data_IF_450227739054
#
_entry.id   IF_450227739054
#
_cell.length_a   1.000
_cell.length_b   1.000
_cell.length_c   1.000
_cell.angle_alpha   90.00
_cell.angle_beta   90.00
_cell.angle_gamma   90.00
#
_symmetry.space_group_name_H-M   'P 1'
#
loop_
_entity.id
_entity.type
_entity.pdbx_description
1 polymer ?
#
# COMPACT_ATOMS: atom_id res chain seq x y z
N UNK A 1 11.36 19.56 -19.49
CA UNK A 1 11.73 18.05 -18.88
C UNK A 1 10.75 18.14 -17.74
N UNK A 2 9.36 17.84 -18.68
CA UNK A 2 7.98 17.17 -17.77
C UNK A 2 8.15 15.28 -17.06
N UNK A 3 8.51 15.13 -16.00
CA UNK A 3 8.59 13.75 -15.34
C UNK A 3 7.43 13.57 -15.46
N UNK A 4 6.72 12.14 -16.35
CA UNK A 4 5.37 11.54 -16.29
C UNK A 4 4.65 11.67 -15.21
N UNK A 5 3.76 12.21 -15.02
CA UNK A 5 2.69 12.16 -13.86
C UNK A 5 1.99 10.79 -14.18
N UNK A 6 2.61 10.21 -12.85
CA UNK A 6 1.86 8.77 -13.22
C UNK A 6 0.30 9.41 -12.82
N UNK A 7 -0.72 9.81 -13.56
CA UNK A 7 -2.45 9.17 -13.08
C UNK A 7 -2.54 8.05 -12.91
N UNK A 8 -2.47 8.01 -11.65
CA UNK A 8 -3.06 6.98 -10.76
C UNK A 8 -4.64 7.30 -10.80
N UNK A 9 -5.44 5.79 -11.79
CA UNK A 9 -6.63 6.25 -11.87
C UNK A 9 -7.31 5.72 -10.67
N UNK A 10 -7.98 7.18 -10.58
CA UNK A 10 -8.93 7.10 -8.99
C UNK A 10 -9.40 5.53 -8.79
N UNK A 11 -9.02 5.10 -7.48
CA UNK A 11 -9.24 3.92 -6.65
C UNK A 11 -8.04 3.06 -6.72
N UNK A 12 -6.84 3.18 -7.51
CA UNK A 12 -6.03 2.12 -7.59
C UNK A 12 -5.06 1.90 -6.66
N UNK A 13 -5.27 0.77 -5.88
CA UNK A 13 -4.44 0.75 -4.92
C UNK A 13 -3.14 -0.50 -5.24
N UNK A 14 -2.15 -0.66 -5.20
CA UNK A 14 -0.65 -1.40 -4.55
C UNK A 14 -0.56 -1.77 -4.05
N UNK A 15 -0.60 -3.15 -4.30
CA UNK A 15 -0.37 -4.40 -2.85
C UNK A 15 0.79 -4.75 -3.86
N UNK A 16 2.14 -4.56 -2.92
CA UNK A 16 3.63 -5.36 -2.85
C UNK A 16 3.40 -6.24 -2.10
N UNK A 17 3.17 -7.37 -1.60
CA UNK A 17 3.94 -8.31 -1.32
C UNK A 17 5.18 -9.21 -1.26
N UNK A 18 5.77 -9.24 0.05
CA UNK A 18 7.02 -9.30 0.14
C UNK A 18 7.02 -11.25 0.61
N UNK A 19 7.65 -11.76 0.47
CA UNK A 19 7.84 -13.52 0.75
C UNK A 19 9.17 -13.19 1.89
N UNK A 20 8.52 -13.63 2.71
CA UNK A 20 9.87 -13.17 4.02
C UNK A 20 10.55 -14.82 4.83
N UNK A 21 9.44 -15.81 4.79
CA UNK A 21 9.59 -17.06 4.54
C UNK A 21 8.83 -18.51 4.45
N UNK A 22 8.97 -19.08 4.04
CA UNK A 22 8.06 -20.88 4.78
C UNK A 22 8.36 -20.96 6.04
N UNK A 23 7.28 -20.99 6.70
CA UNK A 23 7.00 -21.32 8.45
C UNK A 23 6.68 -22.93 8.67
N UNK A 24 6.20 -23.73 8.03
CA UNK A 24 5.63 -24.65 7.64
C UNK A 24 5.46 -25.60 6.51
N UNK A 25 5.37 -27.32 6.13
CA UNK A 25 4.94 -27.65 5.26
C UNK A 25 4.58 -29.02 5.86
N UNK A 26 2.94 -29.25 5.24
CA UNK A 26 2.00 -30.72 6.26
C UNK A 26 1.77 -30.97 4.30
N UNK A 27 3.29 -32.13 3.90
CA UNK A 27 2.33 -32.90 2.33
C UNK A 27 0.80 -33.46 2.53
N UNK A 28 1.06 -33.83 3.27
CA UNK A 28 -0.56 -35.06 3.37
C UNK A 28 -1.67 -34.14 3.15
N UNK A 29 -1.60 -33.10 3.53
CA UNK A 29 -2.55 -32.65 3.54
C UNK A 29 -2.34 -31.43 2.99
N UNK A 30 -1.43 -31.48 2.11
CA UNK A 30 -1.65 -29.96 1.12
C UNK A 30 -1.57 -28.43 1.60
N UNK A 31 -0.91 -28.76 2.72
CA UNK A 31 -1.03 -27.18 3.63
C UNK A 31 0.93 -26.79 3.76
N UNK A 32 0.61 -25.19 3.78
CA UNK A 32 2.14 -25.13 3.77
C UNK A 32 1.49 -22.70 4.61
N UNK A 33 2.27 -23.04 5.71
CA UNK A 33 2.18 -21.60 6.34
C UNK A 33 3.58 -20.81 6.00
N UNK A 34 2.81 -19.74 5.04
CA UNK A 34 3.76 -18.79 5.13
C UNK A 34 3.56 -17.14 5.73
N UNK A 35 4.71 -16.69 5.95
CA UNK A 35 5.15 -14.97 6.04
C UNK A 35 5.34 -14.12 5.12
N UNK A 36 4.49 -13.56 4.88
CA UNK A 36 4.32 -12.41 3.98
C UNK A 36 4.21 -11.09 4.73
N UNK A 37 5.16 -10.23 4.46
CA UNK A 37 4.97 -8.62 4.95
C UNK A 37 4.32 -8.01 3.27
N UNK A 38 3.27 -7.06 3.75
CA UNK A 38 2.92 -6.57 2.94
C UNK A 38 2.53 -4.83 3.09
N UNK A 39 2.83 -4.04 1.66
CA UNK A 39 2.76 -2.67 1.57
C UNK A 39 1.96 -2.28 0.53
N UNK A 40 0.96 -1.27 0.96
CA UNK A 40 0.02 -0.52 0.02
C UNK A 40 0.31 0.54 -0.10
N UNK A 41 0.94 1.35 -1.60
CA UNK A 41 0.62 2.66 -2.43
C UNK A 41 -0.93 3.04 -2.74
N UNK A 42 -1.45 3.85 -2.58
CA UNK A 42 -2.41 4.41 -2.86
C UNK A 42 -2.78 6.09 -2.92
N UNK A 43 -3.50 6.92 -4.16
CA UNK A 43 -3.57 8.38 -3.76
C UNK A 43 -4.98 8.30 -2.91
N UNK A 44 -4.67 9.34 -2.79
CA UNK A 44 -5.95 10.09 -1.89
C UNK A 44 -5.89 11.72 -2.23
N UNK A 45 -6.76 11.88 -3.25
CA UNK A 45 -7.17 13.50 -3.75
C UNK A 45 -7.57 14.23 -2.89
N UNK A 46 -7.80 13.74 -1.61
CA UNK A 46 -8.75 14.62 -0.71
C UNK A 46 -7.56 15.63 -0.09
N UNK A 47 -6.18 14.94 -0.37
CA UNK A 47 -5.03 14.97 0.40
C UNK A 47 -4.01 15.65 -0.43
N UNK A 48 -4.09 16.05 -2.02
CA UNK A 48 -3.13 16.91 -2.39
C UNK A 48 -3.31 18.11 -2.28
N UNK A 49 -1.77 18.97 -2.13
CA UNK A 49 -1.81 19.99 -2.06
C UNK A 49 -1.13 20.21 -2.90
N UNK A 50 -0.53 21.91 -2.93
CA UNK A 50 0.62 22.42 -4.12
C UNK A 50 1.85 22.92 -2.64
N UNK A 51 2.74 22.66 -2.93
CA UNK A 51 3.78 22.74 -1.94
C UNK A 51 4.01 23.99 -1.66
N UNK A 52 4.05 24.70 -2.75
CA UNK A 52 4.37 26.61 -2.84
C UNK A 52 3.14 27.20 -1.40
N UNK A 53 1.78 26.61 -1.63
CA UNK A 53 0.73 27.26 -0.27
C UNK A 53 1.19 26.40 0.88
N UNK A 54 2.67 25.61 1.08
CA UNK A 54 2.83 25.47 2.57
C UNK A 54 4.18 25.19 2.34
N UNK A 55 5.38 26.36 2.25
CA UNK A 55 6.03 26.65 2.22
C UNK A 55 7.20 25.54 1.95
N UNK A 56 6.79 24.89 0.66
CA UNK A 56 7.80 24.02 0.24
C UNK A 56 7.59 22.43 1.08
N UNK A 57 6.77 22.28 1.65
CA UNK A 57 5.94 21.17 2.19
C UNK A 57 6.04 20.41 0.89
N UNK A 58 6.45 18.80 0.79
CA UNK A 58 6.01 17.81 -0.17
C UNK A 58 5.57 16.66 0.39
N UNK A 59 5.78 16.39 1.45
CA UNK A 59 5.15 14.88 2.50
C UNK A 59 5.30 15.15 4.19
N UNK A 60 4.63 14.88 4.53
CA UNK A 60 4.00 14.61 6.20
C UNK A 60 3.70 13.46 6.41
N UNK A 61 4.16 13.07 7.58
CA UNK A 61 3.57 11.87 8.64
C UNK A 61 2.45 12.27 9.23
N UNK A 62 1.51 11.41 8.97
CA UNK A 62 0.20 11.40 10.33
C UNK A 62 -0.01 10.22 10.73
N UNK A 63 -1.21 9.99 11.76
CA UNK A 63 -1.90 8.84 12.41
C UNK A 63 -2.62 8.12 11.04
N UNK A 64 -2.92 6.87 11.23
CA UNK A 64 -3.58 6.25 10.38
C UNK A 64 -5.13 6.32 10.74
N UNK A 65 -5.23 7.10 12.11
CA UNK A 65 -6.78 7.08 12.05
C UNK A 65 -7.30 8.66 11.18
N UNK A 66 -5.98 9.40 11.09
CA UNK A 66 -6.37 10.69 10.17
C UNK A 66 -6.91 10.81 8.82
N UNK A 67 -6.22 9.51 8.08
CA UNK A 67 -6.42 9.51 6.98
C UNK A 67 -7.48 8.31 6.81
N UNK A 68 -8.03 8.36 5.25
CA UNK A 68 -8.74 7.09 4.49
C UNK A 68 -7.81 6.18 4.34
N UNK A 69 -7.56 4.60 4.40
CA UNK A 69 -6.84 3.51 4.09
C UNK A 69 -7.60 2.50 3.25
N UNK A 70 -7.43 2.23 2.00
CA UNK A 70 -8.13 1.27 1.72
C UNK A 70 -8.25 0.13 2.19
N UNK A 71 -9.38 -1.08 2.38
CA UNK A 71 -9.22 -1.96 2.94
C UNK A 71 -8.82 -3.12 2.05
N UNK A 72 -7.81 -3.67 2.77
CA UNK A 72 -7.22 -5.03 1.45
C UNK A 72 -7.62 -6.11 2.99
N UNK A 73 -8.36 -7.19 2.41
CA UNK A 73 -8.29 -8.20 2.85
C UNK A 73 -8.17 -9.69 1.99
N UNK A 74 -8.06 -10.91 2.65
CA UNK A 74 -6.94 -12.38 2.27
C UNK A 74 -9.23 -12.36 2.10
N UNK A 75 -8.85 -12.93 0.86
CA UNK A 75 -10.02 -13.71 0.41
C UNK A 75 -10.35 -15.46 0.58
N UNK A 76 -9.05 -16.28 0.26
CA UNK A 76 -8.59 -17.54 0.69
C UNK A 76 -7.03 -17.77 1.54
N UNK A 77 -7.52 -18.15 2.14
CA UNK A 77 -5.98 -18.56 3.10
C UNK A 77 -5.90 -20.31 3.36
#
# INVERSE_FOLDING_TARGET
NYSEEFDQTRYEANVTLIFVKLIRMVEPEAKADFLFEYTTDWVDERLKWSPNDHCGITHIYVGLEDIWIPEVTIVEA
#
